data_IF_282893469164
#
_entry.id   IF_282893469164
#
_cell.length_a   1.000
_cell.length_b   1.000
_cell.length_c   1.000
_cell.angle_alpha   90.00
_cell.angle_beta   90.00
_cell.angle_gamma   90.00
#
_symmetry.space_group_name_H-M   'P 1'
#
loop_
_entity.id
_entity.type
_entity.pdbx_description
1 polymer ?
#
# COMPACT_ATOMS: atom_id res chain seq x y z
N UNK A 1 0.91 14.84 4.88
CA UNK A 1 0.06 15.12 3.62
C UNK A 1 1.66 14.55 2.43
N UNK A 2 0.93 14.11 1.59
CA UNK A 2 2.15 13.87 -0.03
C UNK A 2 1.26 14.04 -0.90
N UNK A 3 1.78 14.53 -1.93
CA UNK A 3 1.50 14.63 -2.99
C UNK A 3 2.38 15.17 -4.44
N UNK A 4 2.22 13.95 -4.99
CA UNK A 4 2.87 13.78 -6.58
C UNK A 4 1.93 13.56 -7.62
N UNK A 5 3.12 14.40 -8.69
CA UNK A 5 2.75 14.97 -9.58
C UNK A 5 3.68 14.02 -10.83
N UNK A 6 2.90 13.14 -11.68
CA UNK A 6 4.23 12.12 -12.49
C UNK A 6 5.19 11.52 -11.81
N UNK A 7 4.62 10.51 -10.90
CA UNK A 7 5.10 9.59 -9.99
C UNK A 7 5.71 8.23 -10.52
N UNK A 8 6.85 8.25 -10.73
CA UNK A 8 6.78 6.88 -11.10
C UNK A 8 8.61 6.05 -10.23
N UNK A 9 8.63 5.00 -10.66
CA UNK A 9 9.61 4.33 -9.83
C UNK A 9 10.89 4.40 -10.85
N UNK A 10 12.02 4.59 -9.69
CA UNK A 10 13.38 4.81 -10.61
C UNK A 10 14.25 3.75 -11.37
N UNK A 11 13.68 3.01 -11.07
CA UNK A 11 14.21 1.76 -12.13
C UNK A 11 13.57 1.11 -13.39
N UNK A 12 12.41 2.07 -13.77
CA UNK A 12 11.73 1.98 -14.53
C UNK A 12 12.22 2.77 -16.19
N UNK A 13 12.81 3.93 -15.59
CA UNK A 13 13.64 4.76 -16.56
C UNK A 13 12.23 5.35 -17.74
N UNK A 14 12.91 5.58 -18.57
CA UNK A 14 11.97 6.27 -19.81
C UNK A 14 10.78 5.26 -19.83
N UNK A 15 10.84 3.76 -19.70
CA UNK A 15 9.51 2.64 -19.84
C UNK A 15 8.35 3.57 -18.57
N UNK A 16 8.70 4.02 -17.80
CA UNK A 16 7.88 4.01 -16.72
C UNK A 16 6.19 4.69 -17.03
N UNK A 17 5.24 4.64 -16.70
CA UNK A 17 3.89 4.57 -16.91
C UNK A 17 4.12 5.81 -14.96
N UNK A 18 3.72 7.02 -15.62
CA UNK A 18 3.69 7.90 -14.64
C UNK A 18 2.62 8.55 -14.09
N UNK A 19 2.01 8.56 -12.69
CA UNK A 19 0.94 8.85 -11.72
C UNK A 19 0.97 9.64 -10.98
N UNK A 20 -0.37 10.50 -10.93
CA UNK A 20 -0.63 11.60 -9.80
C UNK A 20 -1.16 10.42 -8.71
N UNK A 21 -0.69 11.16 -7.33
CA UNK A 21 -1.57 10.91 -6.42
C UNK A 21 -1.19 11.50 -5.26
N UNK A 22 -2.44 11.39 -4.43
CA UNK A 22 -2.16 12.32 -3.28
C UNK A 22 -2.69 12.19 -2.26
N UNK A 23 -1.82 11.65 -1.03
CA UNK A 23 -2.30 11.03 0.37
C UNK A 23 -2.38 12.47 1.10
N UNK A 24 -3.96 12.33 1.19
CA UNK A 24 -4.43 13.16 2.97
C UNK A 24 -3.91 12.59 4.28
N UNK A 25 -3.86 13.31 5.02
CA UNK A 25 -3.83 13.09 7.00
C UNK A 25 -5.03 12.22 7.12
N UNK A 26 -4.59 10.94 7.77
CA UNK A 26 -5.81 10.57 8.50
C UNK A 26 -6.61 9.82 7.46
N UNK A 27 -6.24 9.51 6.58
CA UNK A 27 -7.04 8.82 5.22
C UNK A 27 -6.32 7.68 4.55
N UNK A 28 -7.05 6.43 4.15
CA UNK A 28 -6.44 5.23 3.49
C UNK A 28 -7.10 4.81 2.50
N UNK A 29 -6.13 4.46 1.36
CA UNK A 29 -6.83 4.22 0.10
C UNK A 29 -6.01 2.77 0.21
N UNK A 30 -7.65 2.18 -0.80
CA UNK A 30 -7.60 0.66 -0.95
C UNK A 30 -7.15 0.86 -2.71
N UNK A 31 -6.23 -0.44 -2.89
CA UNK A 31 -5.57 -0.02 -4.83
C UNK A 31 -5.96 -1.79 -4.90
N UNK A 32 -7.59 -1.80 -5.24
CA UNK A 32 -7.00 -2.86 -6.46
C UNK A 32 -6.99 -3.30 -7.58
N UNK A 33 -6.91 -4.34 -7.87
CA UNK A 33 -6.22 -4.82 -9.29
C UNK A 33 -5.69 -6.19 -9.80
N UNK A 34 -5.52 -6.58 -10.73
CA UNK A 34 -4.95 -7.44 -11.26
C UNK A 34 -3.66 -7.94 -10.84
N UNK A 35 -3.30 -9.16 -11.00
CA UNK A 35 -1.82 -9.41 -10.85
C UNK A 35 -0.76 -9.00 -11.55
N UNK A 36 0.39 -8.35 -11.66
CA UNK A 36 0.94 -7.64 -12.90
C UNK A 36 0.24 -6.25 -13.21
N UNK A 37 -0.77 -5.61 -12.77
CA UNK A 37 -1.44 -4.42 -12.92
C UNK A 37 -0.72 -3.22 -12.87
N UNK A 38 0.32 -3.36 -11.45
CA UNK A 38 1.26 -2.90 -11.25
C UNK A 38 1.16 -2.13 -9.47
N UNK A 39 0.41 -2.48 -8.81
CA UNK A 39 0.19 -2.20 -7.91
C UNK A 39 1.06 -2.06 -6.51
N UNK A 40 2.11 -3.54 -6.76
CA UNK A 40 3.30 -3.39 -5.88
C UNK A 40 5.03 -2.52 -6.47
N UNK A 41 4.37 -2.37 -7.50
CA UNK A 41 5.42 -1.43 -8.41
C UNK A 41 4.72 0.54 -7.69
N UNK A 42 3.45 0.50 -7.71
CA UNK A 42 3.34 1.81 -7.66
C UNK A 42 3.16 2.18 -6.00
N UNK A 43 3.20 0.69 -5.06
CA UNK A 43 3.58 1.49 -3.64
C UNK A 43 5.04 1.53 -3.53
N UNK A 44 5.70 0.90 -4.05
CA UNK A 44 7.40 1.08 -3.69
C UNK A 44 8.18 2.48 -4.37
N UNK A 45 7.06 2.98 -5.57
CA UNK A 45 7.30 4.37 -6.04
C UNK A 45 7.19 5.61 -5.21
N UNK A 46 5.95 5.40 -3.93
CA UNK A 46 5.92 6.50 -3.46
C UNK A 46 6.48 5.99 -1.83
N UNK A 47 6.89 5.25 -1.55
CA UNK A 47 7.95 4.92 -0.69
C UNK A 47 9.40 5.14 -1.13
N UNK A 48 9.47 4.88 -2.39
CA UNK A 48 11.37 5.47 -2.51
C UNK A 48 11.41 7.04 -2.60
N UNK A 49 10.33 7.66 -3.17
CA UNK A 49 10.82 8.72 -3.55
C UNK A 49 9.98 9.92 -2.16
N UNK A 50 9.24 9.05 -1.33
CA UNK A 50 9.22 9.49 -0.17
C UNK A 50 10.79 10.04 0.87
N UNK A 51 11.59 8.48 0.67
CA UNK A 51 12.91 8.14 0.94
C UNK A 51 14.23 9.30 0.31
N UNK A 52 13.90 9.62 -0.44
CA UNK A 52 14.81 10.10 -1.52
C UNK A 52 14.82 11.82 -1.13
N UNK A 53 13.11 11.81 -0.97
CA UNK A 53 12.84 13.86 -0.53
C UNK A 53 13.43 13.72 0.79
N UNK A 54 12.93 13.14 1.59
CA UNK A 54 13.63 12.97 2.99
C UNK A 54 15.10 13.44 3.21
N UNK A 55 16.11 12.65 2.33
CA UNK A 55 17.27 12.32 2.17
C UNK A 55 17.73 13.70 1.95
N UNK A 56 16.96 14.67 1.05
CA UNK A 56 17.19 15.47 -0.09
C UNK A 56 17.40 15.45 -1.11
N UNK A 57 17.64 14.21 -2.18
CA UNK A 57 17.96 13.93 -3.05
C UNK A 57 16.82 14.14 -4.08
N UNK A 58 17.35 14.26 -5.13
CA UNK A 58 16.16 14.14 -6.39
C UNK A 58 15.26 13.20 -6.31
N UNK A 59 13.81 13.67 -6.63
CA UNK A 59 12.68 12.53 -6.69
C UNK A 59 12.38 12.38 -8.14
N UNK A 60 11.75 10.89 -8.63
CA UNK A 60 11.27 10.88 -9.51
C UNK A 60 9.51 10.91 -9.73
N UNK A 61 9.19 12.26 -9.82
CA UNK A 61 8.23 13.10 -9.83
C UNK A 61 8.83 14.10 -10.63
N UNK A 62 7.71 14.86 -11.41
CA UNK A 62 7.74 16.27 -11.86
C UNK A 62 7.46 17.37 -10.52
N UNK A 63 6.90 16.92 -9.74
CA UNK A 63 6.55 18.05 -8.44
C UNK A 63 6.01 16.54 -7.40
N UNK A 64 6.90 16.94 -6.11
CA UNK A 64 6.63 16.28 -5.02
C UNK A 64 6.94 17.39 -3.53
N UNK A 65 5.46 17.38 -3.45
CA UNK A 65 5.10 17.98 -2.24
C UNK A 65 5.38 17.09 -1.06
N UNK A 66 5.87 17.00 -0.34
CA UNK A 66 5.23 16.28 1.63
C UNK A 66 5.44 17.05 2.82
N UNK A 67 4.88 16.19 3.89
CA UNK A 67 5.16 16.53 5.31
C UNK A 67 5.99 15.73 5.60
N UNK A 68 6.68 15.91 6.94
CA UNK A 68 7.56 14.61 7.27
C UNK A 68 6.48 14.02 8.10
N UNK A 69 6.89 12.39 8.42
CA UNK A 69 5.93 10.99 8.91
C UNK A 69 6.94 10.12 9.18
N UNK A 70 6.28 9.49 9.86
CA UNK A 70 7.21 7.83 10.12
C UNK A 70 6.94 6.98 8.97
N UNK A 71 8.03 6.49 8.17
CA UNK A 71 7.01 5.46 7.30
C UNK A 71 7.56 4.07 7.86
N UNK A 72 6.25 3.19 7.35
CA UNK A 72 6.38 2.19 7.87
C UNK A 72 6.27 1.48 6.78
N UNK A 73 6.77 0.33 6.16
CA UNK A 73 6.37 -0.57 4.90
C UNK A 73 6.28 -2.16 5.25
N UNK A 74 4.91 -3.13 4.43
CA UNK A 74 5.05 -4.41 4.58
C UNK A 74 5.07 -4.29 3.26
N UNK A 75 5.73 -5.16 2.33
CA UNK A 75 5.99 -5.63 0.85
C UNK A 75 6.56 -7.00 0.79
N UNK A 76 5.66 -7.59 0.75
CA UNK A 76 6.33 -9.07 0.49
C UNK A 76 7.07 -9.43 1.84
N UNK A 77 6.72 -10.32 2.51
CA UNK A 77 7.20 -11.52 3.58
C UNK A 77 8.12 -12.39 2.41
N UNK A 78 9.32 -12.90 3.28
CA UNK A 78 9.93 -13.68 2.63
C UNK A 78 9.63 -15.04 3.65
N UNK A 79 9.37 -16.08 3.77
CA UNK A 79 9.48 -16.79 4.73
C UNK A 79 10.63 -17.87 5.05
N UNK A 80 10.76 -17.40 6.24
CA UNK A 80 12.05 -17.40 7.53
C UNK A 80 12.06 -18.91 7.92
N UNK A 81 12.94 -20.32 6.99
CA UNK A 81 12.51 -21.40 7.01
C UNK A 81 13.69 -21.75 7.93
N UNK A 82 15.13 -20.62 8.00
CA UNK A 82 15.74 -21.24 9.57
C UNK A 82 15.26 -21.23 10.87
N UNK A 83 14.76 -20.17 10.87
CA UNK A 83 13.67 -19.70 12.14
C UNK A 83 12.26 -20.88 12.72
N UNK A 84 12.21 -21.67 11.95
CA UNK A 84 10.33 -22.82 11.71
C UNK A 84 9.35 -21.94 11.82
N UNK A 85 9.63 -20.53 11.62
CA UNK A 85 8.36 -19.72 11.85
C UNK A 85 7.43 -19.91 10.65
N UNK A 86 5.79 -20.25 10.64
CA UNK A 86 5.20 -19.96 9.57
C UNK A 86 5.38 -18.78 8.71
N UNK A 87 5.01 -18.92 7.70
CA UNK A 87 4.64 -17.24 6.70
C UNK A 87 3.31 -16.91 7.90
N UNK A 88 2.54 -17.50 7.63
CA UNK A 88 1.24 -16.98 8.28
C UNK A 88 1.69 -16.86 10.31
N UNK A 89 2.49 -16.76 10.65
CA UNK A 89 2.91 -16.21 12.07
C UNK A 89 3.90 -14.98 12.20
N UNK A 90 4.42 -15.29 10.83
CA UNK A 90 5.68 -13.99 10.54
C UNK A 90 5.31 -12.93 10.22
N UNK A 91 3.61 -12.87 8.97
CA UNK A 91 3.11 -12.03 9.18
C UNK A 91 2.35 -11.34 10.76
N UNK A 92 1.91 -12.15 11.00
CA UNK A 92 1.02 -11.42 12.63
C UNK A 92 2.45 -10.78 13.38
N UNK A 93 3.60 -11.36 13.24
CA UNK A 93 4.56 -10.80 13.71
C UNK A 93 4.94 -9.21 13.48
N UNK A 94 4.92 -8.93 12.16
CA UNK A 94 4.99 -8.23 11.34
C UNK A 94 3.73 -6.59 11.84
N UNK A 95 2.94 -7.56 11.51
CA UNK A 95 1.55 -6.75 12.23
C UNK A 95 1.09 -6.17 13.24
N UNK A 96 2.35 -6.94 14.26
CA UNK A 96 2.06 -6.57 15.82
C UNK A 96 3.26 -5.51 15.86
N UNK A 97 4.72 -5.48 14.92
CA UNK A 97 5.17 -4.55 15.18
C UNK A 97 4.71 -3.10 14.52
N UNK A 98 3.94 -3.31 13.46
CA UNK A 98 3.37 -1.85 13.16
C UNK A 98 2.32 -1.15 13.59
N UNK A 99 1.31 -2.08 14.94
CA UNK A 99 0.96 -1.93 15.78
C UNK A 99 1.58 -1.11 16.91
N UNK A 100 2.39 -1.51 17.45
CA UNK A 100 3.13 -1.07 18.00
C UNK A 100 4.32 0.25 17.51
N UNK A 101 4.48 0.25 16.28
CA UNK A 101 4.74 1.42 15.77
C UNK A 101 4.14 2.64 15.44
N UNK A 102 2.93 2.56 14.89
CA UNK A 102 1.63 3.28 14.97
C UNK A 102 1.51 4.53 16.44
N UNK A 103 1.45 3.15 17.64
CA UNK A 103 1.24 3.45 19.14
C UNK A 103 2.32 4.55 19.64
N UNK A 104 3.75 4.27 19.82
CA UNK A 104 4.71 4.86 19.87
C UNK A 104 4.67 6.34 19.02
N UNK A 105 4.61 6.21 17.72
CA UNK A 105 4.00 7.86 17.32
C UNK A 105 3.21 8.51 17.60
N UNK A 106 1.82 7.64 17.77
CA UNK A 106 0.58 8.87 18.72
C UNK A 106 1.14 9.22 19.90
N UNK A 107 1.76 8.47 21.14
CA UNK A 107 2.15 8.96 22.01
C UNK A 107 3.83 9.92 21.73
N UNK A 108 4.28 10.21 21.02
CA UNK A 108 5.51 11.10 20.46
C UNK A 108 7.04 10.35 21.35
N UNK A 109 6.34 9.02 21.87
CA UNK A 109 7.80 8.47 22.45
C UNK A 109 9.18 8.62 21.91
N UNK A 110 8.75 8.52 20.58
CA UNK A 110 10.53 8.51 19.70
C UNK A 110 11.32 9.63 19.38
N UNK A 111 10.43 10.88 19.78
CA UNK A 111 11.24 12.29 19.94
C UNK A 111 12.09 12.69 21.11
N UNK A 112 11.41 12.47 22.70
CA UNK A 112 12.69 12.08 23.80
C UNK A 112 13.50 11.43 23.51
N UNK A 113 14.45 11.21 23.16
CA UNK A 113 15.50 11.11 22.59
C UNK A 113 16.36 11.80 21.42
N UNK A 114 15.51 12.60 20.81
CA UNK A 114 16.28 14.31 20.14
C UNK A 114 16.24 15.33 21.19
N UNK A 115 15.44 15.53 22.05
CA UNK A 115 15.68 16.72 23.06
C UNK A 115 14.71 17.76 22.41
N UNK A 116 13.75 17.85 21.88
CA UNK A 116 13.13 18.38 21.19
C UNK A 116 11.60 18.46 21.54
N UNK A 117 11.24 18.99 22.87
CA UNK A 117 10.28 18.72 23.84
C UNK A 117 9.10 19.11 23.24
N UNK A 118 9.20 20.10 22.06
CA UNK A 118 7.73 21.37 22.13
C UNK A 118 7.71 20.86 20.32
N UNK A 119 7.48 19.94 19.64
CA UNK A 119 7.01 19.83 18.20
C UNK A 119 5.75 18.59 18.76
N UNK A 120 4.75 18.45 17.68
CA UNK A 120 3.63 17.76 17.76
C UNK A 120 4.16 16.34 16.97
N UNK A 121 3.95 15.31 17.46
CA UNK A 121 3.53 14.05 17.55
C UNK A 121 3.88 13.72 15.62
N UNK A 122 4.71 13.24 15.30
CA UNK A 122 5.32 12.63 13.83
C UNK A 122 3.90 11.86 13.72
N UNK A 123 3.37 12.20 12.54
CA UNK A 123 2.16 10.96 11.86
C UNK A 123 2.80 10.27 10.91
N UNK A 124 1.86 8.74 10.99
CA UNK A 124 2.38 7.68 10.13
C UNK A 124 1.89 7.24 9.02
N UNK A 125 3.10 6.85 7.59
CA UNK A 125 2.54 6.37 6.71
C UNK A 125 2.94 5.16 6.87
N UNK A 126 1.76 4.01 6.28
CA UNK A 126 2.37 2.99 6.27
C UNK A 126 1.60 2.32 4.63
N UNK A 127 2.40 1.96 4.23
CA UNK A 127 2.71 1.11 3.00
C UNK A 127 2.41 0.02 3.40
N UNK A 128 1.46 -1.03 2.77
CA UNK A 128 0.95 -2.68 2.71
C UNK A 128 0.45 -2.97 1.15
N UNK A 129 1.85 -3.75 0.71
CA UNK A 129 1.26 -4.80 -0.40
C UNK A 129 0.84 -6.04 0.19
N UNK A 130 -0.76 -6.11 0.16
CA UNK A 130 -1.70 -7.13 0.61
C UNK A 130 -1.57 -7.56 2.57
N UNK A 131 -2.61 -7.97 3.07
CA UNK A 131 -2.37 -8.21 4.39
C UNK A 131 -2.86 -10.05 4.77
N UNK A 132 -2.67 -10.55 5.64
CA UNK A 132 -2.86 -11.80 5.50
C UNK A 132 -2.82 -12.77 4.85
N UNK A 133 -1.73 -12.85 4.17
CA UNK A 133 -1.25 -13.78 2.59
C UNK A 133 -1.72 -15.09 2.73
N UNK A 134 -1.36 -15.57 4.31
CA UNK A 134 -1.20 -17.38 4.58
C UNK A 134 -2.22 -17.76 5.29
N UNK A 135 -3.60 -17.52 4.83
CA UNK A 135 -4.76 -17.85 5.75
C UNK A 135 -5.91 -17.99 4.62
N UNK A 136 -7.41 -18.29 5.05
CA UNK A 136 -8.01 -18.94 4.18
C UNK A 136 -9.05 -17.53 3.49
N UNK A 137 -9.71 -17.41 2.30
CA UNK A 137 -9.90 -15.84 2.46
C UNK A 137 -11.09 -15.15 3.17
N UNK A 138 -11.66 -15.98 3.92
CA UNK A 138 -12.74 -15.27 4.78
C UNK A 138 -11.80 -14.71 5.73
N UNK A 139 -10.99 -15.25 6.44
CA UNK A 139 -10.21 -14.86 7.27
C UNK A 139 -9.06 -13.76 7.33
N UNK A 140 -8.61 -14.04 6.12
CA UNK A 140 -8.01 -13.06 5.21
C UNK A 140 -8.70 -11.64 5.69
N UNK A 141 -9.95 -11.43 5.17
CA UNK A 141 -10.99 -10.28 4.77
C UNK A 141 -11.30 -10.18 6.26
N UNK A 142 -11.83 -10.61 6.78
CA UNK A 142 -12.12 -10.19 8.56
C UNK A 142 -11.27 -9.43 9.35
N UNK A 143 -9.89 -10.29 9.20
CA UNK A 143 -8.79 -9.78 9.99
C UNK A 143 -8.02 -8.48 9.24
N UNK A 144 -8.07 -8.43 8.15
CA UNK A 144 -7.28 -6.87 7.25
C UNK A 144 -8.38 -5.99 7.26
N UNK A 145 -10.06 -6.47 7.33
CA UNK A 145 -10.76 -5.25 7.81
C UNK A 145 -10.33 -4.90 9.77
N UNK A 146 -10.93 -5.74 10.16
CA UNK A 146 -10.25 -5.39 12.00
C UNK A 146 -9.47 -4.58 12.19
N UNK A 147 -8.19 -5.18 11.76
CA UNK A 147 -6.83 -4.38 11.53
C UNK A 147 -6.78 -3.19 11.18
N UNK A 148 -6.69 -3.08 9.78
CA UNK A 148 -7.72 -1.57 9.37
C UNK A 148 -8.16 -0.47 10.28
N UNK A 149 -9.61 -1.14 10.51
CA UNK A 149 -10.24 -0.31 11.75
C UNK A 149 -9.86 -0.25 12.89
N UNK A 150 -8.84 -0.44 13.50
CA UNK A 150 -8.17 -0.69 14.21
C UNK A 150 -6.79 0.83 14.57
N UNK A 151 -6.48 0.64 13.27
CA UNK A 151 -5.32 1.44 13.01
C UNK A 151 -6.17 3.20 13.11
N UNK A 152 -7.60 3.05 11.99
CA UNK A 152 -7.99 4.22 11.60
C UNK A 152 -8.35 4.86 12.98
N UNK A 153 -8.26 4.53 14.24
CA UNK A 153 -8.67 4.89 14.98
C UNK A 153 -7.10 5.65 15.84
N UNK A 154 -6.24 5.90 14.94
CA UNK A 154 -4.64 6.24 15.21
C UNK A 154 -4.56 7.62 14.06
N UNK A 155 -3.62 8.71 14.68
CA UNK A 155 -3.18 9.51 13.70
C UNK A 155 -2.14 8.69 12.22
N UNK A 156 -2.92 7.75 11.43
CA UNK A 156 -2.30 6.87 10.82
C UNK A 156 -2.73 7.37 9.48
N UNK A 157 -1.78 7.75 8.00
CA UNK A 157 -2.74 6.96 6.64
C UNK A 157 -1.90 5.93 6.22
N UNK A 158 -2.90 5.81 5.27
CA UNK A 158 -2.46 4.39 4.51
C UNK A 158 -2.55 3.94 3.50
N UNK A 159 -1.97 3.62 2.48
CA UNK A 159 -1.97 2.85 1.57
C UNK A 159 -2.05 1.05 1.79
N UNK A 160 -2.97 0.28 1.11
CA UNK A 160 -3.00 -1.10 0.91
C UNK A 160 -3.78 -1.55 -0.13
N UNK A 161 -1.95 -2.29 -0.91
CA UNK A 161 -2.68 -3.14 -2.06
C UNK A 161 -3.51 -3.99 -1.95
N UNK A 162 -4.31 -4.52 -2.77
CA UNK A 162 -5.19 -5.84 -2.75
C UNK A 162 -5.62 -6.72 -3.09
N UNK A 163 -5.85 -7.99 -3.79
CA UNK A 163 -7.19 -8.31 -4.84
C UNK A 163 -8.17 -8.67 -4.07
N UNK A 164 -8.56 -8.52 -2.83
CA UNK A 164 -9.81 -8.80 -2.24
C UNK A 164 -10.52 -7.79 -2.22
N UNK A 165 -11.35 -7.98 -3.64
CA UNK A 165 -12.34 -6.74 -3.94
C UNK A 165 -13.32 -5.95 -2.54
N UNK A 166 -13.68 -7.48 -1.88
CA UNK A 166 -14.31 -6.80 -0.73
C UNK A 166 -13.99 -6.52 0.35
N UNK A 167 -12.54 -6.11 0.62
CA UNK A 167 -12.15 -5.32 1.79
C UNK A 167 -12.25 -3.37 0.62
N UNK A 168 -12.79 -3.56 0.17
CA UNK A 168 -13.00 -2.12 -0.67
C UNK A 168 -14.70 -1.93 -0.57
N UNK A 169 -14.86 -2.25 0.29
CA UNK A 169 -16.65 -1.91 0.61
C UNK A 169 -16.60 -1.00 1.96
N UNK A 170 -15.15 -0.99 2.81
CA UNK A 170 -14.77 0.19 3.83
C UNK A 170 -14.85 1.18 3.17
N UNK A 171 -14.94 1.88 1.90
CA UNK A 171 -14.97 2.98 1.27
C UNK A 171 -16.68 3.71 2.16
N UNK A 172 -17.59 2.49 2.45
CA UNK A 172 -18.87 2.85 2.82
C UNK A 172 -18.65 2.98 4.12
N UNK A 173 -17.77 3.23 4.61
CA UNK A 173 -17.98 3.34 6.33
C UNK A 173 -17.73 5.10 6.60
N UNK A 174 -19.07 4.40 8.03
CA UNK A 174 -19.30 6.23 8.13
C UNK A 174 -18.07 7.00 8.57
N UNK A 175 -17.12 7.01 8.79
CA UNK A 175 -15.62 7.48 9.07
C UNK A 175 -15.56 8.86 7.87
N UNK A 176 -15.84 8.15 6.60
CA UNK A 176 -15.38 8.63 5.45
C UNK A 176 -13.99 8.50 4.66
N UNK A 177 -12.78 7.91 5.38
CA UNK A 177 -11.91 8.36 5.91
C UNK A 177 -11.09 6.91 4.90
N UNK A 178 -11.35 6.35 4.09
CA UNK A 178 -11.32 4.98 3.44
C UNK A 178 -11.60 5.48 2.05
N UNK A 179 -10.88 5.40 0.74
CA UNK A 179 -10.98 5.57 -0.42
C UNK A 179 -10.39 4.41 -1.44
N UNK A 180 -11.30 4.27 -2.62
CA UNK A 180 -10.64 2.87 -3.70
C UNK A 180 -10.20 3.80 -4.70
N UNK A 181 -9.08 3.09 -5.12
CA UNK A 181 -8.31 3.30 -6.45
C UNK A 181 -7.67 1.57 -6.87
N UNK A 182 -8.00 1.91 -8.28
CA UNK A 182 -7.36 0.72 -9.27
C UNK A 182 -6.51 0.93 -10.62
N UNK A 183 -5.62 -0.39 -10.68
CA UNK A 183 -5.58 -0.47 -12.03
C UNK A 183 -6.34 -1.41 -12.52
N UNK A 184 -6.89 -0.83 -13.94
CA UNK A 184 -7.49 -1.67 -14.35
C UNK A 184 -6.64 -2.07 -15.86
N UNK A 185 -6.89 -3.02 -15.99
CA UNK A 185 -6.72 -4.54 -17.41
C UNK A 185 -7.55 -4.35 -18.62
N UNK A 186 -6.78 -4.48 -19.52
CA UNK A 186 -8.28 -4.71 -20.53
C UNK A 186 -8.18 -5.76 -21.32
N UNK A 187 -8.97 -6.54 -21.19
CA UNK A 187 -9.20 -8.27 -21.62
C UNK A 187 -9.94 -8.49 -23.06
N UNK A 188 -8.81 -7.88 -23.79
CA UNK A 188 -9.04 -7.80 -25.54
C UNK A 188 -8.71 -9.57 -26.19
N UNK A 189 -8.07 -9.24 -27.36
CA UNK A 189 -7.49 -10.93 -27.92
C UNK A 189 -6.02 -10.77 -26.68
N UNK A 190 -5.53 -10.08 -25.89
CA UNK A 190 -4.24 -10.00 -25.10
C UNK A 190 -4.74 -9.46 -23.56
N UNK A 191 -4.52 -9.97 -22.67
CA UNK A 191 -4.14 -8.76 -21.87
C UNK A 191 -3.24 -7.35 -21.64
N UNK A 192 -3.38 -6.41 -22.01
CA UNK A 192 -2.96 -5.18 -21.80
C UNK A 192 -3.13 -4.52 -20.63
N UNK A 193 -1.98 -3.97 -19.79
CA UNK A 193 -1.92 -3.35 -18.61
C UNK A 193 -1.62 -1.70 -19.09
N UNK A 194 -2.30 -1.21 -18.43
CA UNK A 194 -2.14 0.62 -18.60
C UNK A 194 -1.26 1.49 -17.64
N UNK A 195 -0.92 0.68 -16.74
CA UNK A 195 -0.21 0.71 -15.14
C UNK A 195 -0.35 2.08 -14.46
N UNK A 196 -1.83 2.80 -15.24
CA UNK A 196 -2.36 4.07 -14.73
C UNK A 196 -3.25 3.58 -13.38
N UNK A 197 -2.88 4.72 -12.09
CA UNK A 197 -3.87 4.38 -11.40
C UNK A 197 -5.55 5.07 -11.62
N UNK A 198 -6.55 4.96 -11.21
CA UNK A 198 -7.79 5.74 -11.44
C UNK A 198 -8.35 4.96 -10.18
N UNK A 199 -9.72 6.07 -10.10
CA UNK A 199 -10.48 6.08 -8.30
C UNK A 199 -11.33 4.98 -8.90
N UNK A 200 -11.66 4.20 -7.93
CA UNK A 200 -13.18 3.12 -7.99
C UNK A 200 -12.06 1.81 -7.64
N UNK A 201 -13.00 0.52 -8.13
CA UNK A 201 -12.30 -0.49 -7.48
C UNK A 201 -12.30 -1.28 -9.05
N UNK A 202 -11.48 -2.42 -9.06
CA UNK A 202 -10.90 -2.90 -10.38
C UNK A 202 -12.08 -3.99 -10.82
N UNK A 203 -12.39 -4.00 -12.07
CA UNK A 203 -13.43 -4.73 -12.32
C UNK A 203 -13.04 -6.39 -12.93
N UNK A 204 -12.02 -5.91 -13.54
CA UNK A 204 -11.13 -7.11 -14.34
C UNK A 204 -9.88 -8.14 -13.51
N UNK A 205 -9.98 -9.41 -13.52
CA UNK A 205 -9.35 -10.32 -13.09
C UNK A 205 -8.83 -11.08 -14.20
N UNK A 206 -7.43 -11.06 -14.53
CA UNK A 206 -6.93 -11.76 -14.99
C UNK A 206 -5.89 -13.31 -15.06
N UNK A 207 -6.47 -14.12 -14.25
CA UNK A 207 -6.09 -15.19 -13.94
C UNK A 207 -6.88 -16.42 -14.32
N UNK A 208 -7.73 -16.34 -14.95
CA UNK A 208 -8.61 -17.19 -15.17
C UNK A 208 -8.67 -16.83 -16.98
N UNK A 209 -8.66 -15.81 -17.41
CA UNK A 209 -8.70 -15.20 -18.62
C UNK A 209 -7.08 -16.20 -18.96
N UNK A 210 -5.85 -15.87 -18.53
CA UNK A 210 -5.01 -16.05 -18.45
C UNK A 210 -4.59 -17.69 -18.78
N UNK A 211 -5.30 -18.80 -17.55
CA UNK A 211 -5.25 -20.20 -17.75
C UNK A 211 -5.87 -20.68 -19.03
N UNK A 212 -7.21 -19.67 -19.73
CA UNK A 212 -7.94 -20.25 -20.89
C UNK A 212 -7.40 -20.16 -22.01
N UNK A 213 -6.18 -19.00 -22.09
CA UNK A 213 -5.49 -18.78 -23.21
C UNK A 213 -4.11 -20.28 -23.57
N UNK A 214 -3.81 -20.70 -22.05
CA UNK A 214 -2.89 -21.94 -21.88
C UNK A 214 -3.98 -22.77 -22.14
N UNK A 215 -4.94 -23.16 -21.69
CA UNK A 215 -5.57 -24.60 -22.07
C UNK A 215 -6.13 -24.27 -23.71
N UNK A 216 -6.30 -23.49 -24.30
CA UNK A 216 -6.51 -23.61 -25.75
C UNK A 216 -5.20 -24.02 -26.74
N UNK A 217 -3.94 -24.15 -26.02
CA UNK A 217 -3.08 -24.23 -26.70
C UNK A 217 -2.98 -25.63 -26.85
N UNK A 218 -3.30 -26.55 -26.37
CA UNK A 218 -2.95 -28.52 -25.52
C UNK A 218 -4.60 -28.74 -25.71
#
# INVERSE_FOLDING_TARGET
>A
MFEGKNLYHPFLGAKAVKNDFTIKDDNYYIITGANMAGKSTFLRSLGVNYILAMAGMPVFADQLKISRFRLFSSMRTTDDLTHGISYFNAELIRLEELLKFCRESAEGKCRKKSGEDNKEPLRTLIILDEILKGTNSLDKLNGSRKFLEAIAKQPVSGIIATHDLELSKMENDASGKFHNYCFEIDLGTDVTYTYKIQKGVARNQNATFLLNKILEKY
#
